data_IF_193657582261
#
_entry.id   IF_193657582261
#
_cell.length_a   1.000
_cell.length_b   1.000
_cell.length_c   1.000
_cell.angle_alpha   90.00
_cell.angle_beta   90.00
_cell.angle_gamma   90.00
#
_symmetry.space_group_name_H-M   'P 1'
#
loop_
_entity.id
_entity.type
_entity.pdbx_description
1 polymer ?
#
# COMPACT_ATOMS: atom_id res chain seq x y z
N UNK A 1 -19.95 1.44 -10.49
CA UNK A 1 -18.96 0.89 -10.03
C UNK A 1 -17.78 1.48 -9.97
N UNK A 2 -17.08 2.10 -9.23
CA UNK A 2 -15.65 2.67 -9.11
C UNK A 2 -14.27 1.89 -9.81
N UNK A 3 -14.18 0.55 -9.18
CA UNK A 3 -13.65 -0.52 -9.06
C UNK A 3 -13.85 -1.53 -9.47
N UNK A 4 -13.06 -2.34 -10.16
CA UNK A 4 -13.44 -3.76 -10.73
C UNK A 4 -12.22 -4.41 -10.31
N UNK A 5 -13.24 -6.12 -10.42
CA UNK A 5 -12.21 -7.11 -9.73
C UNK A 5 -11.20 -7.18 -10.61
N UNK A 6 -10.25 -7.85 -9.98
CA UNK A 6 -8.70 -8.06 -10.60
C UNK A 6 -8.06 -6.42 -10.70
N UNK A 7 -8.76 -5.81 -10.03
CA UNK A 7 -7.47 -4.26 -10.02
C UNK A 7 -6.87 -4.74 -8.68
N UNK A 8 -6.03 -4.24 -8.59
CA UNK A 8 -4.71 -3.90 -7.99
C UNK A 8 -4.89 -2.62 -7.25
N UNK A 9 -4.29 -2.91 -5.68
CA UNK A 9 -4.71 -1.49 -4.90
C UNK A 9 -3.10 -1.50 -4.29
N UNK A 10 -3.28 -0.18 -4.06
CA UNK A 10 -1.58 0.13 -2.40
C UNK A 10 -3.16 1.25 -1.69
N UNK A 11 -2.87 0.46 -0.64
CA UNK A 11 -4.01 1.37 0.36
C UNK A 11 -2.70 1.60 1.41
N UNK A 12 -2.62 2.89 2.00
CA UNK A 12 -1.99 3.64 2.79
C UNK A 12 -2.57 4.15 3.93
N UNK A 13 -2.68 3.83 5.05
CA UNK A 13 -3.50 4.44 6.55
C UNK A 13 -3.08 5.99 6.71
N UNK A 14 -3.24 6.81 6.39
CA UNK A 14 -2.72 8.36 6.29
C UNK A 14 -2.76 8.58 8.57
N UNK A 15 -1.31 8.76 8.32
CA UNK A 15 -0.85 9.65 9.57
C UNK A 15 -1.61 10.83 10.29
N UNK A 16 -1.91 10.90 11.50
CA UNK A 16 -2.47 12.60 11.71
C UNK A 16 -1.57 12.75 12.99
N UNK A 17 -0.94 11.60 13.54
CA UNK A 17 0.40 12.06 14.60
C UNK A 17 1.01 11.00 14.38
N UNK A 18 3.00 11.95 14.81
CA UNK A 18 4.05 11.28 14.74
C UNK A 18 4.02 9.56 15.32
N UNK A 19 3.47 9.50 16.37
CA UNK A 19 3.55 7.86 16.69
C UNK A 19 2.47 6.84 16.24
N UNK A 20 1.50 7.45 15.46
CA UNK A 20 0.73 6.46 14.93
C UNK A 20 1.52 5.35 13.88
N UNK A 21 0.73 3.99 13.73
CA UNK A 21 1.20 3.46 13.02
C UNK A 21 1.49 3.32 11.71
N UNK A 22 2.45 2.82 10.55
CA UNK A 22 2.38 3.22 9.70
C UNK A 22 2.03 1.86 8.97
N UNK A 23 1.21 1.43 8.61
CA UNK A 23 0.41 0.53 7.90
C UNK A 23 0.12 0.48 6.23
N UNK A 24 0.30 0.02 5.58
CA UNK A 24 0.00 -0.09 4.86
C UNK A 24 -0.66 -1.70 3.77
N UNK A 25 -1.22 -1.54 3.12
CA UNK A 25 -2.04 -3.22 2.25
C UNK A 25 -1.96 -3.00 0.76
N UNK A 26 -1.06 -3.82 0.05
CA UNK A 26 -1.24 -4.07 -1.57
C UNK A 26 -2.30 -5.47 -1.78
N UNK A 27 -3.42 -5.42 -2.54
CA UNK A 27 -4.26 -6.27 -2.48
C UNK A 27 -5.13 -6.38 -4.05
N UNK A 28 -5.77 -7.21 -4.55
CA UNK A 28 -6.53 -7.35 -5.80
C UNK A 28 -7.85 -7.34 -4.78
N UNK A 29 -8.79 -6.73 -5.77
CA UNK A 29 -10.03 -6.40 -5.49
C UNK A 29 -10.63 -7.88 -6.00
N UNK A 30 -11.47 -7.96 -5.03
CA UNK A 30 -12.25 -9.81 -5.42
C UNK A 30 -13.54 -9.27 -5.72
N UNK A 31 -13.80 -8.00 -4.81
CA UNK A 31 -15.89 -7.22 -4.88
C UNK A 31 -15.42 -6.16 -4.31
N UNK A 32 -16.76 -5.00 -4.86
CA UNK A 32 -16.41 -3.97 -4.62
C UNK A 32 -18.51 -3.47 -4.44
N UNK A 33 -18.24 -2.32 -3.79
CA UNK A 33 -19.86 -1.15 -3.96
C UNK A 33 -19.20 0.00 -3.93
N UNK A 34 -19.72 0.56 -4.41
CA UNK A 34 -19.83 2.45 -4.59
C UNK A 34 -19.20 2.73 -3.33
N UNK A 35 -19.14 2.13 -1.93
CA UNK A 35 -18.82 2.49 -0.35
C UNK A 35 -17.20 1.57 0.12
N UNK A 36 -17.25 0.46 -0.92
CA UNK A 36 -16.38 -0.66 0.04
C UNK A 36 -15.83 -1.15 -1.05
N UNK A 37 -14.48 -1.69 -0.60
CA UNK A 37 -14.02 -3.34 -1.29
C UNK A 37 -13.32 -4.05 -0.87
N UNK A 38 -13.75 -5.80 -0.73
CA UNK A 38 -12.87 -6.60 -0.44
C UNK A 38 -11.66 -6.56 -1.16
N UNK A 39 -10.19 -6.62 -0.21
CA UNK A 39 -8.80 -6.79 -0.99
C UNK A 39 -8.90 -8.01 -0.66
N UNK A 40 -7.86 -8.89 -1.10
CA UNK A 40 -6.80 -10.11 -1.17
C UNK A 40 -5.23 -9.74 -1.68
N UNK A 41 -4.42 -9.69 -0.80
CA UNK A 41 -3.25 -9.54 -0.79
C UNK A 41 -2.25 -9.27 0.60
N UNK A 42 -1.30 -8.65 0.97
CA UNK A 42 -0.54 -8.37 1.72
C UNK A 42 -0.56 -6.95 2.54
N UNK A 43 -0.23 -7.23 4.48
CA UNK A 43 -0.06 -6.35 4.84
C UNK A 43 1.59 -5.78 4.69
N UNK A 44 2.41 -4.48 4.74
CA UNK A 44 3.29 -3.77 5.11
C UNK A 44 3.35 -2.47 6.37
N UNK A 45 4.08 -3.30 7.30
CA UNK A 45 4.27 -2.69 8.35
C UNK A 45 5.25 -1.94 8.82
N UNK A 46 5.88 -1.31 8.68
CA UNK A 46 6.81 -0.71 9.19
C UNK A 46 7.38 -0.90 10.68
N UNK A 47 8.86 -1.09 10.55
CA UNK A 47 9.97 -1.82 11.73
C UNK A 47 10.51 -0.55 11.84
N UNK A 48 10.45 0.20 12.97
CA UNK A 48 11.44 1.10 13.17
C UNK A 48 13.11 1.12 13.87
N UNK A 49 13.24 -0.32 14.29
CA UNK A 49 14.55 -0.61 14.05
C UNK A 49 15.48 -0.85 12.92
N UNK A 50 14.61 -1.03 11.94
CA UNK A 50 15.26 -1.44 10.47
C UNK A 50 15.27 -0.45 9.76
N UNK A 51 14.29 0.71 10.32
CA UNK A 51 13.43 1.79 9.39
C UNK A 51 13.14 1.55 7.80
N UNK A 52 12.20 0.92 8.15
CA UNK A 52 11.82 -0.11 6.49
C UNK A 52 10.42 -1.00 7.05
N UNK A 53 9.82 -0.93 5.79
CA UNK A 53 8.39 -1.81 5.59
C UNK A 53 8.61 -3.10 5.51
N UNK A 54 7.82 -4.26 6.41
CA UNK A 54 8.29 -5.21 6.16
C UNK A 54 6.65 -5.64 5.58
N UNK A 55 7.08 -6.68 4.59
CA UNK A 55 6.05 -7.84 4.37
C UNK A 55 5.51 -8.75 5.15
N UNK A 56 4.44 -8.71 5.53
CA UNK A 56 3.68 -9.89 6.32
C UNK A 56 3.44 -11.16 5.15
N UNK A 57 4.14 -12.25 5.65
CA UNK A 57 4.15 -13.68 4.66
C UNK A 57 2.62 -14.16 4.84
N UNK A 58 2.00 -13.74 5.32
CA UNK A 58 0.58 -14.20 5.38
C UNK A 58 -0.54 -13.19 4.55
N UNK A 59 -1.21 -13.98 3.59
CA UNK A 59 -1.66 -13.25 2.37
C UNK A 59 -3.36 -13.07 3.17
N UNK A 60 -4.02 -12.07 3.54
CA UNK A 60 -5.07 -11.62 4.08
C UNK A 60 -6.36 -11.23 2.94
N UNK A 61 -7.40 -11.67 3.52
CA UNK A 61 -8.40 -10.87 3.16
C UNK A 61 -8.99 -9.97 4.17
N UNK A 62 -9.12 -8.01 3.52
CA UNK A 62 -9.76 -7.45 4.50
C UNK A 62 -11.06 -6.68 3.35
N UNK A 63 -11.57 -6.05 4.15
CA UNK A 63 -12.37 -5.14 4.04
C UNK A 63 -11.78 -3.59 4.00
N UNK A 64 -11.94 -2.78 2.97
CA UNK A 64 -11.75 -1.34 2.89
C UNK A 64 -12.87 -0.46 2.78
N UNK A 65 -12.79 0.98 3.07
CA UNK A 65 -14.28 1.93 2.62
C UNK A 65 -13.41 2.84 1.37
N UNK A 66 -14.38 3.07 1.14
CA UNK A 66 -13.58 3.96 -0.32
C UNK A 66 -13.67 5.35 -0.03
N UNK A 67 -14.75 5.48 0.76
CA UNK A 67 -14.90 7.07 1.21
C UNK A 67 -14.38 7.71 2.76
N UNK A 68 -13.63 6.94 3.11
CA UNK A 68 -12.57 7.35 4.41
C UNK A 68 -11.73 7.94 3.78
N UNK A 69 -11.71 9.21 4.11
CA UNK A 69 -10.56 10.20 4.09
C UNK A 69 -9.18 9.74 4.59
N UNK A 70 -9.68 8.83 6.05
CA UNK A 70 -7.96 8.28 6.51
C UNK A 70 -7.33 7.24 5.73
N UNK A 71 -7.99 6.74 4.54
CA UNK A 71 -6.89 5.78 3.56
C UNK A 71 -6.60 6.87 1.75
N UNK A 72 -5.58 6.62 2.06
CA UNK A 72 -5.03 7.25 0.68
C UNK A 72 -5.14 5.58 -0.33
N UNK A 73 -5.43 5.31 -0.95
CA UNK A 73 -5.96 4.32 -2.19
C UNK A 73 -5.03 4.53 -3.55
N UNK A 74 -4.11 3.72 -4.47
CA UNK A 74 -3.91 4.40 -5.15
C UNK A 74 -3.98 2.94 -6.42
N UNK A 75 -4.47 2.76 -7.69
CA UNK A 75 -4.32 2.14 -8.38
C UNK A 75 -3.03 1.74 -8.95
N UNK A 76 -2.51 -0.10 -8.68
CA UNK A 76 -1.40 -0.35 -9.40
C UNK A 76 -1.82 -1.11 -10.67
N UNK A 77 -0.63 -1.03 -11.13
CA UNK A 77 -0.62 -1.37 -13.01
C UNK A 77 -1.27 -2.89 -12.65
N UNK A 78 -2.10 -3.98 -13.80
CA UNK A 78 -2.50 -4.93 -13.38
C UNK A 78 -1.22 -6.23 -14.19
N UNK A 79 -0.05 -5.75 -14.74
CA UNK A 79 0.65 -6.51 -15.04
C UNK A 79 1.96 -6.82 -13.27
N UNK A 80 1.58 -6.12 -12.51
CA UNK A 80 2.70 -6.32 -10.97
C UNK A 80 2.05 -7.29 -10.22
N UNK A 81 2.66 -8.20 -9.91
CA UNK A 81 2.89 -9.59 -8.85
C UNK A 81 2.81 -9.29 -7.89
N UNK A 82 1.75 -9.31 -6.76
CA UNK A 82 1.98 -8.89 -5.44
C UNK A 82 2.91 -9.81 -5.01
N UNK A 83 3.32 -10.57 -4.94
CA UNK A 83 4.12 -11.36 -4.40
C UNK A 83 5.39 -10.61 -4.74
N UNK A 84 5.79 -10.72 -5.87
CA UNK A 84 7.43 -9.81 -5.81
C UNK A 84 7.46 -8.33 -5.03
N UNK A 85 6.33 -7.87 -4.34
CA UNK A 85 6.13 -6.66 -4.30
C UNK A 85 7.03 -6.40 -2.68
N UNK A 86 8.34 -5.53 -2.45
CA UNK A 86 8.66 -4.88 -1.40
C UNK A 86 8.96 -3.82 -1.37
N UNK A 87 9.30 -3.12 0.04
CA UNK A 87 9.72 -1.62 0.25
C UNK A 87 11.56 -1.60 0.17
N UNK A 88 11.80 -0.92 -0.43
CA UNK A 88 13.03 -0.29 -0.38
C UNK A 88 13.58 1.21 -0.41
N UNK A 89 14.33 1.68 -0.27
CA UNK A 89 15.10 2.87 -0.33
C UNK A 89 15.81 3.32 -1.30
N UNK A 90 15.38 4.06 -2.09
CA UNK A 90 15.74 4.82 -3.14
C UNK A 90 16.79 5.71 -2.79
N UNK A 91 17.85 6.28 -4.15
CA UNK A 91 18.56 7.12 -3.81
C UNK A 91 19.16 8.43 -2.60
N UNK A 92 17.62 8.53 -2.76
CA UNK A 92 17.41 9.70 -1.51
C UNK A 92 16.17 9.11 -0.49
N UNK A 93 16.69 8.34 -0.21
CA UNK A 93 16.48 7.83 0.75
C UNK A 93 14.74 7.41 1.17
N UNK A 94 14.13 7.66 0.28
CA UNK A 94 12.67 7.75 0.81
C UNK A 94 12.16 6.09 0.36
N UNK A 95 11.42 5.73 0.93
CA UNK A 95 10.78 4.17 1.39
C UNK A 95 9.91 4.56 -0.03
N UNK A 96 10.17 3.38 -0.84
CA UNK A 96 9.58 2.92 -2.75
C UNK A 96 9.30 1.45 -2.24
N UNK A 97 7.52 1.61 -2.93
CA UNK A 97 7.43 0.16 -3.37
C UNK A 97 8.02 -0.26 -4.31
N UNK A 98 8.30 -1.57 -4.46
CA UNK A 98 8.54 -2.18 -5.90
C UNK A 98 8.40 -3.59 -6.08
N UNK A 99 8.45 -3.72 -7.70
CA UNK A 99 9.03 -5.08 -7.95
C UNK A 99 9.99 -5.65 -8.15
N UNK A 100 11.17 -4.41 -8.45
CA UNK A 100 12.20 -4.99 -8.94
C UNK A 100 12.22 -4.88 -10.71
N UNK A 101 11.26 -4.67 -11.15
CA UNK A 101 10.99 -5.03 -12.64
C UNK A 101 10.59 -3.33 -13.42
N UNK A 102 9.37 -3.17 -13.80
CA UNK A 102 8.55 -2.17 -14.24
C UNK A 102 8.26 -1.25 -13.58
N UNK A 103 8.02 -1.55 -11.88
CA UNK A 103 6.97 -0.89 -11.24
C UNK A 103 7.52 0.02 -10.05
N UNK A 104 7.61 0.65 -9.97
CA UNK A 104 8.05 1.38 -8.82
C UNK A 104 6.88 2.62 -8.57
N UNK A 105 6.58 2.64 -7.25
CA UNK A 105 5.81 3.83 -6.54
C UNK A 105 6.39 4.55 -5.41
N UNK A 106 6.59 5.61 -5.67
CA UNK A 106 6.90 6.52 -4.79
C UNK A 106 6.14 7.28 -3.86
N UNK A 107 5.68 7.57 -2.96
CA UNK A 107 4.85 8.08 -1.99
C UNK A 107 4.62 9.20 -0.96
N UNK A 108 5.83 9.03 -1.08
CA UNK A 108 6.71 10.68 -0.36
C UNK A 108 5.70 10.96 1.06
N UNK A 109 6.12 9.34 1.85
CA UNK A 109 5.72 9.71 3.11
C UNK A 109 6.31 10.71 3.98
N UNK A 110 7.63 11.66 3.27
CA UNK A 110 7.88 12.92 4.16
C UNK A 110 8.20 13.60 3.42
N UNK A 111 8.18 14.95 3.64
CA UNK A 111 8.62 16.25 2.69
C UNK A 111 9.94 16.57 3.77
N UNK A 112 10.89 16.54 3.21
CA UNK A 112 11.77 17.53 3.73
C UNK A 112 11.69 18.73 3.82
N UNK A 113 10.85 19.37 4.36
CA UNK A 113 10.79 20.91 4.59
C UNK A 113 11.84 21.28 4.81
N UNK A 114 12.75 21.69 3.68
CA UNK A 114 13.67 22.45 3.85
C UNK A 114 13.49 23.65 4.49
#
# INVERSE_FOLDING_TARGET
>A
MLLNKGEKLHVIVRRNFENDLRRRFVGEVQKSTDLTAILEGYAFVFNPFSNQFLKKPEKQVIIISLVDSGLIINLIPSNVNLEDLYYQKNPENRHVLTDNKSFISDINEFSELV
#
